data_IF_590010847935
#
_entry.id   IF_590010847935
#
_cell.length_a   1.000
_cell.length_b   1.000
_cell.length_c   1.000
_cell.angle_alpha   90.00
_cell.angle_beta   90.00
_cell.angle_gamma   90.00
#
_symmetry.space_group_name_H-M   'P 1'
#
loop_
_entity.id
_entity.type
_entity.pdbx_description
1 polymer ?
#
# COMPACT_ATOMS: atom_id res chain seq x y z
N UNK A 1 -0.38 -5.47 3.02
CA UNK A 1 -0.21 -5.09 2.01
C UNK A 1 -1.00 -3.78 1.53
N UNK A 2 -2.61 -4.21 1.21
CA UNK A 2 -3.15 -3.18 1.43
C UNK A 2 -3.33 -2.45 2.69
N UNK A 3 -3.68 -2.60 3.57
CA UNK A 3 -3.75 -1.76 4.87
C UNK A 3 -2.77 -0.67 4.77
N UNK A 4 -1.56 -1.35 4.72
CA UNK A 4 -0.37 -0.78 5.55
C UNK A 4 0.38 -0.22 4.95
N UNK A 5 0.14 -0.41 3.60
CA UNK A 5 1.02 0.09 2.13
C UNK A 5 2.52 -0.49 2.44
N UNK A 6 3.13 -1.05 3.36
CA UNK A 6 4.51 -0.89 3.34
C UNK A 6 5.51 -2.01 2.42
N UNK A 7 6.25 -1.26 1.88
CA UNK A 7 6.88 -2.53 1.03
C UNK A 7 7.38 -3.77 1.68
N UNK A 8 7.05 -4.36 0.64
CA UNK A 8 7.46 -5.99 1.06
C UNK A 8 8.78 -5.75 2.21
N UNK A 9 9.95 -5.56 0.60
CA UNK A 9 11.27 -5.48 1.03
C UNK A 9 12.04 -6.53 0.93
N UNK A 10 13.06 -6.82 0.77
CA UNK A 10 13.97 -8.33 0.70
C UNK A 10 15.06 -7.98 1.32
N UNK A 11 15.99 -9.36 1.72
CA UNK A 11 17.03 -9.39 2.99
C UNK A 11 18.57 -8.69 2.52
N UNK A 12 18.74 -8.82 1.04
CA UNK A 12 19.97 -8.25 0.45
C UNK A 12 19.75 -6.78 0.88
N UNK A 13 18.86 -5.97 0.68
CA UNK A 13 18.32 -4.38 0.49
C UNK A 13 18.71 -4.19 2.14
N UNK A 14 18.10 -5.38 3.25
CA UNK A 14 18.13 -5.14 4.71
C UNK A 14 19.81 -5.36 5.14
N UNK A 15 20.27 -6.28 4.65
CA UNK A 15 21.66 -6.14 4.44
C UNK A 15 22.73 -5.33 4.47
N UNK A 16 22.33 -4.58 3.47
CA UNK A 16 23.38 -4.00 2.45
C UNK A 16 23.31 -2.33 3.25
N UNK A 17 21.77 -2.29 3.50
CA UNK A 17 21.36 -0.29 3.70
C UNK A 17 20.77 -0.53 5.35
N UNK A 18 20.16 -1.57 6.10
CA UNK A 18 20.15 -1.05 7.00
C UNK A 18 18.43 -1.10 7.31
N UNK A 19 17.78 -1.18 5.65
CA UNK A 19 16.86 -1.10 6.51
C UNK A 19 15.59 -2.11 6.27
N UNK A 20 14.46 -1.82 6.30
CA UNK A 20 13.14 -2.83 6.56
C UNK A 20 12.15 -2.97 5.87
N UNK A 21 11.51 -3.81 4.89
CA UNK A 21 10.16 -4.07 4.55
C UNK A 21 9.53 -4.75 5.39
N UNK A 22 8.09 -5.16 4.91
CA UNK A 22 7.05 -6.03 5.57
C UNK A 22 7.88 -7.58 5.80
N UNK A 23 8.16 -8.07 4.92
CA UNK A 23 8.72 -9.30 5.08
C UNK A 23 10.50 -9.90 6.17
N UNK A 24 10.90 -8.30 5.91
CA UNK A 24 12.25 -8.43 6.75
C UNK A 24 12.12 -7.92 8.28
N UNK A 25 10.71 -7.49 8.46
CA UNK A 25 10.80 -6.80 9.94
C UNK A 25 10.85 -7.91 11.10
N UNK A 26 11.08 -7.27 12.03
CA UNK A 26 11.46 -8.08 13.03
C UNK A 26 10.38 -7.72 14.53
N UNK A 27 10.69 -8.58 15.62
CA UNK A 27 9.09 -8.83 17.05
C UNK A 27 9.41 -7.34 17.02
N UNK A 28 10.54 -6.75 17.42
CA UNK A 28 11.30 -5.46 17.78
C UNK A 28 10.37 -4.41 16.99
N UNK A 29 10.03 -4.26 16.21
CA UNK A 29 9.58 -3.76 15.44
C UNK A 29 8.02 -3.34 15.20
N UNK A 30 7.11 -4.43 15.99
CA UNK A 30 5.78 -4.85 16.25
C UNK A 30 5.35 -3.89 17.59
N UNK A 31 4.57 -3.51 17.82
CA UNK A 31 3.69 -3.62 18.86
C UNK A 31 2.32 -3.97 19.10
N UNK A 32 1.79 -5.03 19.85
CA UNK A 32 0.16 -5.29 19.69
C UNK A 32 -0.38 -4.84 21.01
N UNK A 33 -1.58 -4.20 20.91
CA UNK A 33 -2.17 -4.02 22.34
C UNK A 33 -3.91 -3.92 21.25
N UNK A 34 -4.67 -5.04 22.62
CA UNK A 34 -5.60 -5.48 21.77
C UNK A 34 -6.10 -5.84 20.35
N UNK A 35 -6.90 -4.78 19.54
CA UNK A 35 -6.76 -4.78 18.07
C UNK A 35 -6.12 -4.10 17.56
N UNK A 36 -5.11 -3.31 17.81
CA UNK A 36 -4.40 -2.37 17.46
C UNK A 36 -2.69 -3.07 17.57
N UNK A 37 -2.66 -1.92 16.16
CA UNK A 37 -1.15 -3.11 15.77
C UNK A 37 0.00 -1.99 15.49
N UNK A 38 1.20 -1.34 16.27
CA UNK A 38 1.64 -0.41 15.68
C UNK A 38 3.32 -0.89 14.99
N UNK A 39 3.55 -0.49 14.00
CA UNK A 39 4.71 -0.67 13.59
C UNK A 39 5.50 0.64 13.80
N UNK A 40 6.97 0.26 13.40
CA UNK A 40 7.81 1.41 14.07
C UNK A 40 9.02 0.75 13.56
N UNK A 41 9.60 1.16 12.46
CA UNK A 41 10.89 0.52 11.71
C UNK A 41 11.64 1.84 10.72
N UNK A 42 13.11 1.57 10.40
CA UNK A 42 13.50 2.34 9.59
C UNK A 42 13.36 1.57 8.12
N UNK A 43 12.70 2.18 7.24
CA UNK A 43 12.35 1.78 5.90
C UNK A 43 13.28 2.64 5.02
N UNK A 44 13.48 2.83 3.31
CA UNK A 44 13.91 2.39 2.38
C UNK A 44 14.49 4.21 2.52
N UNK A 45 15.74 4.41 1.74
CA UNK A 45 16.53 5.49 2.43
C UNK A 45 16.66 6.28 4.03
N UNK A 46 16.49 4.72 4.05
CA UNK A 46 16.61 5.62 5.85
C UNK A 46 15.38 6.10 6.55
N UNK A 47 14.31 6.33 6.24
CA UNK A 47 12.90 6.72 6.47
C UNK A 47 12.57 6.28 7.57
N UNK A 48 11.95 6.88 8.71
CA UNK A 48 11.22 6.39 9.67
C UNK A 48 10.15 6.35 9.53
N UNK A 49 9.49 4.75 9.69
CA UNK A 49 7.89 4.30 9.10
C UNK A 49 7.07 4.41 11.12
N UNK A 50 6.04 5.14 10.99
CA UNK A 50 5.11 4.59 12.06
C UNK A 50 3.97 3.99 11.01
N UNK A 51 3.48 3.11 11.31
CA UNK A 51 1.95 2.24 10.47
C UNK A 51 1.44 2.13 12.04
N UNK A 52 0.15 2.31 11.77
CA UNK A 52 -0.96 1.91 12.53
C UNK A 52 -2.05 0.80 12.08
N UNK A 53 -2.31 -0.12 12.28
CA UNK A 53 -3.62 -1.19 12.07
C UNK A 53 -4.66 -1.29 12.96
N UNK A 54 -6.09 -1.32 12.62
CA UNK A 54 -6.74 -1.35 13.63
C UNK A 54 -7.35 -2.75 12.96
N UNK A 55 -7.21 -3.63 13.30
CA UNK A 55 -7.98 -4.94 12.70
C UNK A 55 -7.88 -6.08 13.76
N UNK A 56 -8.61 -6.64 14.32
CA UNK A 56 -8.72 -7.63 14.90
C UNK A 56 -8.46 -8.89 14.58
N UNK A 57 -8.60 -9.59 13.34
CA UNK A 57 -8.03 -10.99 12.85
C UNK A 57 -6.42 -10.37 12.70
N UNK A 58 -6.62 -9.54 11.57
CA UNK A 58 -4.98 -9.06 11.61
C UNK A 58 -3.78 -9.40 12.89
N UNK A 59 -4.36 -7.99 14.28
CA UNK A 59 -3.67 -8.31 15.32
C UNK A 59 -3.46 -9.78 16.03
N UNK A 60 -4.72 -10.34 16.14
CA UNK A 60 -4.74 -12.40 16.32
C UNK A 60 -3.47 -12.89 15.58
N UNK A 61 -3.11 -12.51 14.14
CA UNK A 61 -2.40 -13.52 13.67
C UNK A 61 -0.67 -13.19 13.52
N UNK A 62 -0.84 -11.68 13.76
CA UNK A 62 0.51 -11.08 14.14
C UNK A 62 1.08 -11.42 15.86
N UNK A 63 0.37 -11.45 16.66
CA UNK A 63 0.18 -12.68 17.57
C UNK A 63 0.72 -13.94 17.95
N UNK A 64 0.41 -14.31 17.01
CA UNK A 64 0.82 -15.98 16.47
C UNK A 64 2.19 -15.58 15.88
N UNK A 65 2.11 -14.90 15.24
CA UNK A 65 3.71 -14.74 14.71
C UNK A 65 5.10 -14.81 16.21
N UNK A 66 4.31 -13.41 16.33
CA UNK A 66 5.31 -13.11 17.94
C UNK A 66 5.35 -14.48 18.83
N UNK A 67 4.81 -15.38 18.92
CA UNK A 67 5.11 -16.45 19.87
C UNK A 67 6.00 -17.61 18.99
N UNK A 68 6.43 -17.79 17.77
CA UNK A 68 7.28 -18.44 17.25
C UNK A 68 8.87 -17.88 17.60
N UNK A 69 9.63 -18.29 18.23
CA UNK A 69 10.82 -18.28 18.42
C UNK A 69 11.89 -17.98 17.28
N UNK A 70 12.31 -16.60 17.52
CA UNK A 70 12.79 -16.22 15.89
C UNK A 70 12.90 -14.74 16.68
N UNK A 71 13.75 -13.61 15.50
CA UNK A 71 14.08 -12.42 15.65
C UNK A 71 12.78 -11.80 14.68
N UNK A 72 12.53 -13.01 13.23
CA UNK A 72 11.80 -12.43 11.96
C UNK A 72 10.41 -12.27 12.70
N UNK A 73 9.45 -11.16 12.10
CA UNK A 73 8.38 -11.38 12.71
C UNK A 73 7.49 -11.94 11.59
N UNK A 74 7.60 -12.38 10.50
CA UNK A 74 6.83 -13.15 9.59
C UNK A 74 7.44 -14.70 9.08
N UNK A 75 7.18 -15.81 9.98
CA UNK A 75 8.01 -16.86 10.04
C UNK A 75 6.83 -17.88 10.36
N UNK A 76 7.16 -19.26 9.81
CA UNK A 76 6.32 -20.31 10.00
C UNK A 76 7.26 -21.36 10.68
N UNK A 77 6.44 -22.53 10.82
CA UNK A 77 7.32 -23.61 11.44
C UNK A 77 7.27 -24.52 9.64
N UNK A 78 8.08 -25.12 9.61
CA UNK A 78 8.01 -25.73 8.40
C UNK A 78 7.44 -27.39 9.49
N UNK A 79 7.24 -28.63 8.01
CA UNK A 79 7.32 -30.18 8.64
C UNK A 79 8.35 -30.48 9.73
N UNK A 80 9.43 -29.76 9.91
CA UNK A 80 10.69 -30.49 10.68
C UNK A 80 10.76 -29.41 12.63
N UNK A 81 9.31 -28.47 12.55
CA UNK A 81 9.69 -27.92 13.33
C UNK A 81 10.28 -26.53 13.78
N UNK A 82 11.24 -26.38 12.30
CA UNK A 82 12.64 -25.28 12.28
C UNK A 82 11.40 -23.99 11.93
N UNK A 83 11.82 -22.58 12.49
CA UNK A 83 11.32 -21.47 12.12
C UNK A 83 11.78 -21.12 10.41
N UNK A 84 10.96 -20.82 10.05
CA UNK A 84 11.46 -20.07 8.56
C UNK A 84 10.75 -19.00 8.34
N UNK A 85 11.77 -18.34 7.96
CA UNK A 85 11.19 -16.48 7.20
C UNK A 85 9.97 -16.50 6.11
N UNK A 86 9.19 -15.91 6.13
CA UNK A 86 8.40 -15.49 5.00
C UNK A 86 9.54 -14.10 4.34
N UNK A 87 9.72 -14.89 3.06
CA UNK A 87 10.49 -13.71 1.92
C UNK A 87 9.63 -13.22 0.89
N UNK A 88 10.29 -12.18 0.21
CA UNK A 88 9.45 -11.61 -1.14
C UNK A 88 9.18 -12.22 -2.46
N UNK A 89 10.15 -13.90 -2.43
CA UNK A 89 9.61 -14.16 -3.02
C UNK A 89 8.49 -15.55 -2.88
N UNK A 90 8.73 -15.53 -1.86
CA UNK A 90 7.15 -16.22 -1.21
C UNK A 90 5.89 -15.59 -1.01
N UNK A 91 5.33 -14.37 -0.86
CA UNK A 91 4.79 -13.43 -1.09
C UNK A 91 4.29 -13.15 -2.60
N UNK A 92 5.27 -13.01 -3.32
CA UNK A 92 4.89 -12.79 -4.72
C UNK A 92 4.53 -14.57 -5.34
N UNK A 93 4.82 -15.15 -5.28
CA UNK A 93 4.84 -16.75 -5.72
C UNK A 93 3.13 -17.05 -5.05
N UNK A 94 2.97 -16.87 -4.32
CA UNK A 94 1.36 -16.54 -3.96
C UNK A 94 0.61 -15.94 -4.05
N UNK A 95 0.94 -14.70 -4.73
CA UNK A 95 -0.02 -13.73 -5.44
C UNK A 95 0.06 -14.01 -6.58
N UNK A 96 0.69 -14.46 -7.56
CA UNK A 96 0.49 -15.30 -8.47
C UNK A 96 -0.39 -16.53 -8.82
N UNK A 97 -0.36 -17.31 -7.73
CA UNK A 97 -0.92 -18.80 -7.05
C UNK A 97 -2.30 -18.02 -7.19
N UNK A 98 -2.80 -17.04 -6.53
CA UNK A 98 -4.03 -16.68 -6.27
C UNK A 98 -4.94 -15.88 -7.16
N UNK A 99 -4.27 -15.64 -8.07
CA UNK A 99 -4.75 -14.70 -8.68
C UNK A 99 -4.62 -15.27 -10.20
N UNK A 100 -3.75 -15.97 -10.53
CA UNK A 100 -3.71 -17.11 -11.57
C UNK A 100 -2.90 -15.98 -12.99
N UNK A 101 -2.55 -14.29 -12.44
CA UNK A 101 -1.82 -13.63 -12.78
C UNK A 101 -0.44 -13.29 -12.57
N UNK A 102 0.10 -12.19 -13.72
CA UNK A 102 1.38 -11.56 -12.98
C UNK A 102 1.68 -10.42 -12.38
N UNK A 103 0.28 -10.86 -11.12
CA UNK A 103 0.54 -9.37 -10.29
C UNK A 103 1.58 -9.89 -9.07
N UNK A 104 1.96 -8.70 -8.53
CA UNK A 104 3.34 -8.38 -8.06
C UNK A 104 2.81 -7.37 -6.67
N UNK A 105 3.48 -8.02 -5.51
CA UNK A 105 3.46 -6.66 -4.43
C UNK A 105 3.71 -5.56 -4.64
N UNK A 106 4.14 -5.04 -6.16
CA UNK A 106 4.07 -3.68 -5.80
C UNK A 106 3.13 -2.78 -6.58
N UNK A 107 1.91 -3.83 -7.22
CA UNK A 107 0.73 -3.47 -7.84
C UNK A 107 -0.31 -3.14 -6.73
N UNK A 108 0.03 -3.47 -5.52
CA UNK A 108 -0.64 -3.12 -4.36
C UNK A 108 -0.60 -1.63 -3.92
N UNK A 109 1.02 -1.04 -3.99
CA UNK A 109 1.83 -0.09 -4.41
C UNK A 109 0.98 0.82 -5.19
N UNK A 110 0.82 0.32 -6.12
CA UNK A 110 0.65 1.42 -7.56
C UNK A 110 -1.00 1.29 -7.84
N UNK A 111 -1.55 0.03 -7.16
CA UNK A 111 -3.18 0.60 -6.95
C UNK A 111 -3.48 1.53 -5.63
N UNK A 112 -3.04 1.54 -4.87
CA UNK A 112 -3.20 2.54 -3.31
C UNK A 112 -2.61 3.82 -4.09
N UNK A 113 -1.73 4.20 -4.71
CA UNK A 113 -0.77 5.56 -5.13
C UNK A 113 -2.37 5.98 -6.09
N UNK A 114 -2.89 5.29 -6.99
CA UNK A 114 -3.94 5.84 -8.17
C UNK A 114 -4.90 6.52 -7.25
N UNK A 115 -5.78 5.26 -6.14
CA UNK A 115 -6.53 5.81 -4.99
C UNK A 115 -6.58 7.18 -4.56
N UNK A 116 -5.51 7.00 -3.45
CA UNK A 116 -4.52 8.28 -3.39
C UNK A 116 -4.71 9.55 -3.73
N UNK A 117 -4.07 9.33 -5.53
CA UNK A 117 -4.48 10.64 -6.38
C UNK A 117 -5.80 10.95 -6.47
N UNK A 118 -6.82 9.91 -6.90
CA UNK A 118 -8.30 10.20 -7.43
C UNK A 118 -8.36 11.07 -6.55
N UNK A 119 -8.46 10.22 -4.86
CA UNK A 119 -9.19 11.17 -3.25
C UNK A 119 -8.57 12.18 -3.43
N UNK A 120 -7.47 12.45 -3.60
CA UNK A 120 -6.91 13.94 -3.42
C UNK A 120 -7.47 14.89 -4.40
N UNK A 121 -7.51 14.80 -5.85
CA UNK A 121 -8.15 15.03 -6.65
C UNK A 121 -9.22 15.75 -6.62
N UNK A 122 -10.17 14.46 -6.24
CA UNK A 122 -11.60 15.06 -5.83
C UNK A 122 -12.02 16.19 -4.90
N UNK A 123 -11.01 15.97 -3.89
CA UNK A 123 -11.09 16.76 -2.81
C UNK A 123 -10.81 18.90 -3.50
N UNK A 124 -10.50 18.87 -4.41
CA UNK A 124 -10.39 19.91 -5.14
C UNK A 124 -11.47 20.67 -5.98
N UNK A 125 -11.25 22.49 -5.86
CA UNK A 125 -12.51 23.13 -6.02
C UNK A 125 -12.08 23.68 -7.68
N UNK A 126 -10.66 23.49 -8.40
CA UNK A 126 -10.33 24.04 -9.11
C UNK A 126 -10.87 23.71 -10.48
N UNK A 127 -11.63 24.54 -11.08
CA UNK A 127 -12.17 24.50 -12.48
C UNK A 127 -11.20 23.86 -13.18
N UNK A 128 -11.60 22.37 -14.23
CA UNK A 128 -10.66 21.75 -15.23
C UNK A 128 -10.36 22.75 -16.21
N UNK A 129 -9.23 21.72 -16.59
CA UNK A 129 -8.23 22.43 -17.60
C UNK A 129 -7.97 24.31 -17.06
N UNK A 130 -7.61 24.67 -16.08
CA UNK A 130 -7.16 25.60 -15.50
C UNK A 130 -6.08 25.24 -15.03
N UNK A 131 -4.96 26.73 -14.66
CA UNK A 131 -3.40 26.87 -14.07
C UNK A 131 -3.92 26.28 -12.78
N UNK A 132 -4.93 26.89 -12.32
CA UNK A 132 -5.58 26.41 -10.75
C UNK A 132 -5.50 24.67 -11.04
N UNK A 133 -5.55 24.30 -12.00
CA UNK A 133 -6.32 22.53 -11.80
C UNK A 133 -4.91 22.27 -12.12
N UNK A 134 -3.66 22.52 -12.78
CA UNK A 134 -2.49 21.91 -12.87
C UNK A 134 -1.85 22.07 -11.65
N UNK A 135 -1.98 23.09 -11.26
CA UNK A 135 -1.57 23.41 -9.82
C UNK A 135 -1.38 22.46 -8.65
N UNK A 136 -2.89 22.18 -8.84
CA UNK A 136 -3.54 21.19 -8.01
C UNK A 136 -2.98 19.30 -7.82
N UNK A 137 -3.36 19.24 -9.10
CA UNK A 137 -2.51 18.19 -9.76
C UNK A 137 -1.32 17.86 -8.85
N UNK A 138 -0.36 18.94 -9.05
CA UNK A 138 1.38 19.15 -8.71
C UNK A 138 1.12 18.60 -7.27
N UNK A 139 0.27 19.45 -6.37
CA UNK A 139 0.18 19.31 -5.01
C UNK A 139 -0.48 17.70 -4.69
N UNK A 140 -1.16 17.09 -5.27
CA UNK A 140 -1.85 16.12 -4.96
C UNK A 140 -0.63 14.73 -5.43
N UNK A 141 -0.15 14.73 -6.41
CA UNK A 141 1.33 14.09 -6.96
C UNK A 141 2.09 14.27 -5.94
N UNK A 142 2.44 15.26 -5.39
CA UNK A 142 3.47 15.70 -3.72
C UNK A 142 2.89 14.77 -2.61
N UNK A 143 1.82 14.75 -2.75
CA UNK A 143 1.08 13.70 -1.22
C UNK A 143 0.53 12.54 -1.33
N UNK A 144 0.87 12.02 -2.34
CA UNK A 144 0.82 11.06 -3.11
C UNK A 144 2.28 10.34 -2.55
N UNK A 145 3.29 11.17 -3.30
CA UNK A 145 4.60 10.91 -3.14
C UNK A 145 5.43 10.64 -1.75
N UNK A 146 4.57 11.58 -0.83
CA UNK A 146 4.96 11.49 0.80
C UNK A 146 4.40 10.13 1.73
N UNK A 147 3.04 9.93 1.08
CA UNK A 147 2.15 8.42 1.74
C UNK A 147 3.12 7.40 0.65
N UNK A 148 3.56 7.57 -0.17
CA UNK A 148 4.36 6.05 -0.16
C UNK A 148 5.73 6.42 -0.27
N UNK A 149 6.65 7.46 0.64
CA UNK A 149 7.69 7.51 0.58
C UNK A 149 8.40 7.71 -0.96
N UNK A 150 7.72 7.90 -1.94
CA UNK A 150 8.98 8.02 -3.05
C UNK A 150 8.74 9.79 -3.41
N UNK A 151 9.44 9.81 -4.78
CA UNK A 151 9.92 11.49 -5.08
C UNK A 151 8.33 11.69 -5.95
N UNK A 152 8.11 13.02 -6.23
CA UNK A 152 6.77 13.19 -7.20
C UNK A 152 7.08 12.49 -8.31
N UNK A 153 8.20 12.48 -9.03
CA UNK A 153 8.53 12.16 -10.29
C UNK A 153 8.32 10.83 -10.37
N UNK A 154 8.63 10.10 -9.75
CA UNK A 154 8.80 8.54 -9.64
C UNK A 154 7.00 7.97 -9.38
N UNK A 155 6.59 8.81 -8.25
CA UNK A 155 5.12 8.51 -8.14
C UNK A 155 3.97 8.63 -9.20
N UNK A 156 4.50 9.59 -10.32
CA UNK A 156 3.90 10.24 -11.20
C UNK A 156 3.78 9.44 -11.95
N UNK A 157 4.95 8.74 -12.47
CA UNK A 157 5.34 7.95 -13.72
C UNK A 157 5.17 6.54 -13.21
N UNK A 158 5.33 5.99 -12.12
CA UNK A 158 5.40 4.36 -11.52
C UNK A 158 4.25 4.55 -10.84
N UNK A 159 3.61 5.38 -10.08
CA UNK A 159 2.26 4.72 -9.18
C UNK A 159 1.14 4.94 -9.48
N UNK A 160 0.77 6.10 -10.07
CA UNK A 160 -0.50 6.80 -10.89
C UNK A 160 -0.42 6.60 -11.93
N UNK A 161 -1.92 6.06 -12.14
CA UNK A 161 -2.36 5.54 -13.10
C UNK A 161 -3.10 6.89 -13.95
N UNK A 162 -2.50 7.10 -15.35
CA UNK A 162 -2.66 8.37 -15.98
C UNK A 162 -4.16 8.48 -16.46
N UNK A 163 -5.00 7.77 -16.20
CA UNK A 163 -6.92 8.02 -16.34
C UNK A 163 -7.13 9.14 -15.29
N UNK A 164 -6.51 8.59 -14.31
CA UNK A 164 -7.19 9.62 -13.03
C UNK A 164 -6.47 11.13 -13.30
N UNK A 165 -5.58 11.24 -13.63
CA UNK A 165 -4.62 12.38 -14.37
C UNK A 165 -5.67 13.13 -15.14
N UNK A 166 -5.71 12.00 -16.37
CA UNK A 166 -6.42 12.85 -17.58
C UNK A 166 -7.76 12.90 -17.57
N UNK A 167 -8.83 12.07 -16.34
CA UNK A 167 -9.95 12.32 -15.82
C UNK A 167 -10.24 13.70 -14.78
N UNK A 168 -9.09 13.88 -13.97
CA UNK A 168 -9.11 15.18 -12.95
C UNK A 168 -8.96 16.61 -14.07
N UNK A 169 -8.09 16.62 -15.07
CA UNK A 169 -7.97 17.77 -16.20
C UNK A 169 -9.15 17.67 -17.14
N UNK A 170 -9.58 16.94 -17.35
CA UNK A 170 -10.79 17.35 -18.01
C UNK A 170 -12.51 16.94 -17.09
N UNK A 171 -12.38 17.52 -15.84
CA UNK A 171 -13.25 17.29 -15.05
C UNK A 171 -14.18 15.91 -14.78
N UNK A 172 -13.67 14.61 -15.37
CA UNK A 172 -14.57 13.54 -14.69
C UNK A 172 -14.15 13.24 -13.54
N UNK A 173 -13.61 13.41 -12.81
CA UNK A 173 -13.70 12.44 -11.55
C UNK A 173 -14.40 13.04 -10.71
N UNK A 174 -15.75 12.10 -11.08
CA UNK A 174 -16.96 12.83 -10.11
C UNK A 174 -16.78 12.56 -8.15
N UNK A 175 -17.51 13.11 -7.41
CA UNK A 175 -17.76 12.54 -6.30
C UNK A 175 -18.34 11.45 -5.89
N UNK A 176 -17.61 10.41 -5.00
CA UNK A 176 -17.99 9.76 -3.96
C UNK A 176 -19.35 9.50 -3.61
N UNK A 177 -20.72 9.14 -4.04
CA UNK A 177 -21.48 9.37 -2.93
C UNK A 177 -22.03 8.34 -2.08
N UNK A 178 -21.35 7.29 -1.77
CA UNK A 178 -21.47 5.79 -0.84
C UNK A 178 -20.99 6.20 0.09
N UNK A 179 -21.50 6.28 1.41
CA UNK A 179 -21.10 5.87 2.56
C UNK A 179 -20.89 4.88 3.29
N UNK A 180 -19.78 4.83 3.98
CA UNK A 180 -18.46 3.77 4.63
C UNK A 180 -18.74 2.43 4.19
N UNK A 181 -17.94 1.79 3.46
CA UNK A 181 -17.33 0.16 3.82
C UNK A 181 -17.83 -0.55 4.99
N UNK A 182 -18.64 -1.33 4.87
CA UNK A 182 -19.15 -2.17 5.95
C UNK A 182 -18.05 -3.05 6.29
N UNK A 183 -17.62 -4.04 5.15
CA UNK A 183 -17.04 -4.88 5.09
C UNK A 183 -15.19 -4.72 4.62
N UNK A 184 -14.70 -4.65 5.50
CA UNK A 184 -12.96 -4.49 4.60
C UNK A 184 -12.19 -5.21 4.07
N UNK A 185 -12.75 -6.28 3.60
CA UNK A 185 -12.72 -7.24 2.43
C UNK A 185 -13.12 -7.13 1.38
N UNK A 186 -13.87 -6.33 1.08
CA UNK A 186 -14.22 -5.38 -0.04
C UNK A 186 -13.85 -4.29 -0.49
N UNK A 187 -14.07 -4.23 -1.96
CA UNK A 187 -13.52 -3.15 -2.28
C UNK A 187 -14.31 -2.05 -2.11
N UNK A 188 -13.35 -0.98 -1.42
CA UNK A 188 -14.18 0.30 -0.99
C UNK A 188 -14.45 1.40 -2.06
N UNK A 189 -15.74 2.07 -1.59
CA UNK A 189 -16.50 3.09 -2.28
C UNK A 189 -15.45 3.79 -3.46
N UNK A 190 -14.08 4.03 -2.86
CA UNK A 190 -13.21 4.68 -3.74
C UNK A 190 -12.49 3.63 -4.53
N UNK A 191 -12.50 2.42 -4.37
CA UNK A 191 -11.83 1.32 -5.42
C UNK A 191 -13.13 0.77 -6.17
N UNK A 192 -14.60 0.95 -6.37
CA UNK A 192 -15.42 0.39 -7.13
C UNK A 192 -15.45 1.86 -7.85
N UNK A 193 -15.21 3.05 -7.78
CA UNK A 193 -14.89 3.96 -8.69
C UNK A 193 -14.16 4.33 -9.14
N UNK A 194 -12.84 4.05 -8.71
CA UNK A 194 -11.59 3.99 -9.95
C UNK A 194 -11.71 2.47 -10.73
N UNK A 195 -12.57 1.76 -9.91
CA UNK A 195 -12.33 0.49 -11.57
C UNK A 195 -13.17 0.56 -12.37
N UNK A 196 -14.34 1.64 -11.80
CA UNK A 196 -15.61 2.06 -13.08
C UNK A 196 -14.61 3.07 -13.80
N UNK A 197 -14.05 4.04 -13.73
CA UNK A 197 -13.23 4.66 -14.58
C UNK A 197 -12.15 4.13 -14.94
N UNK A 198 -11.59 3.06 -14.60
CA UNK A 198 -10.26 2.36 -15.48
C UNK A 198 -11.16 1.29 -16.55
N UNK A 199 -12.10 1.00 -15.95
CA UNK A 199 -13.11 0.06 -17.13
C UNK A 199 -13.41 0.60 -18.68
N UNK A 200 -13.85 2.44 -17.93
CA UNK A 200 -14.40 3.07 -18.79
C UNK A 200 -13.37 3.60 -20.18
N UNK A 201 -12.20 3.50 -19.54
CA UNK A 201 -10.65 3.74 -20.67
C UNK A 201 -10.53 2.89 -21.29
N UNK A 202 -10.55 1.32 -20.77
CA UNK A 202 -10.05 0.24 -21.54
C UNK A 202 -10.94 -0.17 -22.39
N UNK A 203 -12.31 0.44 -22.81
CA UNK A 203 -13.26 -0.29 -23.84
C UNK A 203 -13.09 0.78 -25.20
#
# INVERSE_FOLDING_TARGET
>A
LEETRIRVGNDEYRKENGSFGLTTLRNRHVEVIGSDVHFSFRGKSGKLHRVDLQDRRLARIIKRFLEIPGQELFQFLDESGEARPIDSADVNAYLRDISGEDFTAKDFRTWAGTILAARFLRETIARPNTRGAKKQLIHAIARVADELGNTPAVCKTGYIHPAVIAAYLAGGLKPIKERDDVDPYQLSAEERSLLALLSAEAR
#
